data_IF_784610133351
#
_entry.id   IF_784610133351
#
_cell.length_a   1.000
_cell.length_b   1.000
_cell.length_c   1.000
_cell.angle_alpha   90.00
_cell.angle_beta   90.00
_cell.angle_gamma   90.00
#
_symmetry.space_group_name_H-M   'P 1'
#
loop_
_entity.id
_entity.type
_entity.pdbx_description
1 polymer ?
#
# COMPACT_ATOMS: atom_id res chain seq x y z
N UNK A 1 -11.08 0.54 0.45
CA UNK A 1 -11.02 0.11 1.92
C UNK A 1 -10.49 -0.89 2.35
N UNK A 2 -9.25 -0.24 2.73
CA UNK A 2 -7.81 -1.06 3.38
C UNK A 2 -7.96 -1.45 4.51
N UNK A 3 -8.78 -2.53 4.51
CA UNK A 3 -9.24 -2.84 5.33
C UNK A 3 -8.43 -4.42 6.19
N UNK A 4 -7.52 -4.16 5.49
CA UNK A 4 -6.17 -5.76 6.40
C UNK A 4 -4.93 -5.49 4.82
N UNK A 5 -4.07 -6.46 5.55
CA UNK A 5 -2.76 -6.46 4.39
C UNK A 5 -3.19 -7.22 3.23
N UNK A 6 -2.46 -6.94 2.20
CA UNK A 6 -1.96 -7.34 0.60
C UNK A 6 -3.25 -6.38 0.13
N UNK A 7 -3.81 -5.26 0.57
CA UNK A 7 -4.94 -4.12 -0.49
C UNK A 7 -3.75 -3.77 -1.14
N UNK A 8 -4.26 -3.59 -2.55
CA UNK A 8 -3.16 -3.22 -3.44
C UNK A 8 -4.01 -1.34 -3.84
N UNK A 9 -3.24 -0.41 -3.58
CA UNK A 9 -3.77 0.95 -4.18
C UNK A 9 -2.36 1.79 -4.71
N UNK A 10 -3.37 2.93 -5.28
CA UNK A 10 -2.29 3.64 -6.37
C UNK A 10 -2.12 4.32 -5.40
N UNK A 11 -0.87 5.02 -5.23
CA UNK A 11 -0.09 5.89 -4.35
C UNK A 11 -0.30 7.37 -5.12
N UNK A 12 -0.61 8.70 -4.34
CA UNK A 12 -0.71 9.82 -5.23
C UNK A 12 -1.81 10.31 -6.68
N UNK A 13 -2.81 10.62 -6.08
CA UNK A 13 -3.96 11.18 -7.07
C UNK A 13 -3.54 12.71 -6.78
N UNK A 14 -1.92 13.46 -7.23
CA UNK A 14 -2.32 15.10 -7.28
C UNK A 14 -2.24 14.93 -9.12
N UNK A 15 -3.50 16.22 -9.00
CA UNK A 15 -3.99 16.61 -10.75
C UNK A 15 -2.85 17.04 -11.53
N UNK A 16 -1.94 17.44 -11.60
CA UNK A 16 -1.49 18.30 -12.39
C UNK A 16 0.57 18.08 -12.55
N UNK A 17 0.71 16.63 -12.97
CA UNK A 17 2.43 16.35 -13.51
C UNK A 17 2.05 15.86 -14.32
N UNK A 18 2.42 16.22 -15.73
CA UNK A 18 2.14 15.32 -16.76
C UNK A 18 3.55 14.57 -16.48
N UNK A 19 3.45 13.06 -16.14
CA UNK A 19 4.41 12.20 -15.45
C UNK A 19 4.58 11.79 -13.86
N UNK A 20 3.43 12.74 -13.53
CA UNK A 20 3.16 12.07 -11.98
C UNK A 20 3.23 10.30 -11.91
N UNK A 21 4.12 10.16 -11.25
CA UNK A 21 4.77 8.49 -11.50
C UNK A 21 3.90 7.76 -10.96
N UNK A 22 2.91 6.72 -11.20
CA UNK A 22 2.08 5.63 -11.36
C UNK A 22 3.24 4.75 -10.29
N UNK A 23 2.87 4.92 -8.88
CA UNK A 23 3.26 4.21 -8.20
C UNK A 23 2.18 3.41 -7.21
N UNK A 24 2.05 2.14 -7.40
CA UNK A 24 1.37 1.41 -6.28
C UNK A 24 1.80 1.01 -5.17
N UNK A 25 1.28 0.74 -3.89
CA UNK A 25 1.62 0.63 -3.02
C UNK A 25 0.84 -0.61 -2.18
N UNK A 26 1.65 -1.52 -2.00
CA UNK A 26 0.77 -2.82 -1.04
C UNK A 26 0.50 -2.54 0.41
N UNK A 27 -0.62 -2.17 0.96
CA UNK A 27 -0.71 -2.05 2.19
C UNK A 27 -0.66 -3.06 3.02
N UNK A 28 0.14 -3.27 3.91
CA UNK A 28 0.74 -4.25 5.06
C UNK A 28 0.08 -4.53 6.29
N UNK A 29 -0.42 -3.63 6.63
CA UNK A 29 -1.79 -3.15 7.74
C UNK A 29 -3.10 -2.94 7.39
N UNK A 30 -4.13 -2.83 8.10
CA UNK A 30 -5.13 -1.92 8.18
C UNK A 30 -4.59 -0.50 8.05
N UNK A 31 -5.24 0.25 7.32
CA UNK A 31 -4.76 2.15 7.31
C UNK A 31 -6.30 2.22 6.70
N UNK A 32 -7.14 3.02 8.03
CA UNK A 32 -8.28 3.40 7.29
C UNK A 32 -8.04 5.10 6.49
N UNK A 33 -6.99 5.60 6.81
CA UNK A 33 -6.77 7.33 7.09
C UNK A 33 -6.48 7.36 5.52
N UNK A 34 -6.45 6.13 4.75
CA UNK A 34 -6.52 6.33 2.74
C UNK A 34 -7.59 6.10 2.44
N UNK A 35 -8.73 5.72 3.29
CA UNK A 35 -10.07 5.04 2.59
C UNK A 35 -10.43 6.74 2.12
N UNK A 36 -11.01 7.00 0.96
CA UNK A 36 -11.51 7.93 0.02
C UNK A 36 -10.65 9.02 -0.85
N UNK A 37 -9.25 8.63 -0.56
CA UNK A 37 -8.47 9.21 -1.13
C UNK A 37 -7.47 8.44 -2.09
N UNK A 38 -7.12 7.21 -1.68
CA UNK A 38 -6.61 6.28 -2.44
C UNK A 38 -7.51 5.26 -3.35
N UNK A 39 -7.33 4.61 -5.01
CA UNK A 39 -8.41 3.66 -5.31
C UNK A 39 -7.34 2.56 -4.87
N UNK A 40 -8.28 1.83 -4.31
CA UNK A 40 -7.98 0.11 -3.99
C UNK A 40 -8.50 -0.60 -5.62
N UNK A 41 -7.47 -1.48 -6.04
CA UNK A 41 -7.79 -1.90 -7.56
C UNK A 41 -7.39 -3.09 -7.70
N UNK A 42 -6.81 -3.88 -6.16
CA UNK A 42 -7.11 -5.63 -6.34
C UNK A 42 -6.58 -5.82 -4.88
N UNK A 43 -6.22 -6.84 -4.79
CA UNK A 43 -5.71 -7.62 -3.19
C UNK A 43 -4.74 -8.39 -3.65
N UNK A 44 -4.05 -9.19 -3.11
CA UNK A 44 -2.63 -9.76 -3.01
C UNK A 44 -3.80 -11.15 -2.27
N UNK A 45 -3.35 -12.43 -3.67
CA UNK A 45 -4.25 -13.38 -3.31
C UNK A 45 -3.20 -14.52 -3.01
N UNK A 46 -1.95 -14.60 -3.63
CA UNK A 46 -0.41 -15.62 -2.99
C UNK A 46 0.45 -14.70 -3.02
N UNK A 47 1.46 -15.18 -1.82
CA UNK A 47 2.49 -14.54 -2.00
C UNK A 47 3.09 -13.64 -0.58
N UNK A 48 1.69 -13.23 -0.07
CA UNK A 48 1.83 -12.22 0.84
C UNK A 48 2.98 -12.12 1.97
N UNK A 49 3.61 -13.80 2.35
CA UNK A 49 4.50 -13.63 3.04
C UNK A 49 6.00 -13.00 2.34
N UNK A 50 6.14 -13.69 0.95
CA UNK A 50 7.03 -12.77 0.31
C UNK A 50 7.29 -11.12 0.45
N UNK A 51 6.08 -10.76 0.91
CA UNK A 51 6.30 -8.96 1.09
C UNK A 51 6.25 -8.83 2.13
N UNK A 52 5.92 -9.74 3.40
CA UNK A 52 6.09 -9.61 4.78
C UNK A 52 7.95 -9.66 5.06
N UNK A 53 8.17 -10.43 4.32
CA UNK A 53 9.87 -10.95 4.31
C UNK A 53 10.38 -9.48 3.83
N UNK A 54 10.10 -8.94 2.76
CA UNK A 54 10.88 -7.82 1.93
C UNK A 54 10.49 -6.89 2.95
N UNK A 55 9.45 -6.50 3.61
CA UNK A 55 9.22 -5.84 4.80
C UNK A 55 10.35 -5.83 6.05
N UNK A 56 10.37 -6.63 6.09
CA UNK A 56 11.47 -7.27 7.58
C UNK A 56 12.58 -6.72 7.18
N UNK A 57 13.34 -6.98 6.02
CA UNK A 57 14.74 -6.86 5.54
C UNK A 57 14.84 -4.89 5.22
N UNK A 58 14.03 -4.51 5.02
CA UNK A 58 14.22 -3.46 4.90
C UNK A 58 13.21 -2.33 5.36
N UNK A 59 12.00 -2.86 6.15
CA UNK A 59 11.04 -1.99 6.66
C UNK A 59 11.50 -1.11 8.24
N UNK A 60 11.40 -0.15 8.08
CA UNK A 60 12.04 0.65 9.62
C UNK A 60 10.92 0.16 11.23
N UNK A 61 11.92 -0.50 11.44
CA UNK A 61 11.29 -0.92 13.47
C UNK A 61 10.62 0.04 14.16
N UNK A 62 10.29 1.25 13.20
CA UNK A 62 9.49 2.30 14.35
C UNK A 62 8.17 2.40 14.19
N UNK A 63 7.44 1.53 13.23
CA UNK A 63 6.11 1.83 13.15
C UNK A 63 5.53 0.75 13.83
N UNK A 64 5.87 0.12 15.23
CA UNK A 64 4.99 -0.67 15.90
C UNK A 64 4.39 0.63 16.61
N UNK A 65 2.99 0.28 16.21
CA UNK A 65 2.12 1.69 16.55
C UNK A 65 0.69 0.45 16.42
#
# INVERSE_FOLDING_TARGET
>A
MHTGPGILTMWDCRPNIIGSQTQFMICLRKIVEFDGECVVFGQVVEGLGMIENIEKEVGRTDDVS
#
